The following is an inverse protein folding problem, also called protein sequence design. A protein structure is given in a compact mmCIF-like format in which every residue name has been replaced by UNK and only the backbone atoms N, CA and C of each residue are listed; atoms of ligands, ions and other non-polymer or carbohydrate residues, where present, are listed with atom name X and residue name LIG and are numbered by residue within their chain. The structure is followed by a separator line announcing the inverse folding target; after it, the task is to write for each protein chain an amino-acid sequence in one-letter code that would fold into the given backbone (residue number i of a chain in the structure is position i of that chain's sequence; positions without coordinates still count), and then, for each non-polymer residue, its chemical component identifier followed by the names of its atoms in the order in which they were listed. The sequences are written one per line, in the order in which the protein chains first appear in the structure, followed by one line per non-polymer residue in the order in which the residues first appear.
data_IF_023850299444
#
_entry.id   IF_023850299444
#
_cell.length_a   1.000
_cell.length_b   1.000
_cell.length_c   1.000
_cell.angle_alpha   90.00
_cell.angle_beta   90.00
_cell.angle_gamma   90.00
#
_symmetry.space_group_name_H-M   'P 1'
#
loop_
_entity.id
_entity.type
_entity.pdbx_description
1 polymer ?
#
# COMPACT_ATOMS: atom_id res chain seq x y z
N UNK A 1 37.06 -60.18 16.04
CA UNK A 1 36.57 -61.55 16.70
C UNK A 1 34.96 -60.30 16.57
N UNK A 2 34.73 -60.34 15.83
CA UNK A 2 33.09 -59.98 15.34
C UNK A 2 31.91 -60.91 15.84
N UNK A 3 31.20 -59.62 16.59
CA UNK A 3 29.97 -60.04 17.19
C UNK A 3 28.86 -59.13 16.21
N UNK A 4 28.21 -60.10 15.24
CA UNK A 4 26.42 -59.20 14.82
C UNK A 4 25.80 -60.30 15.58
N UNK A 5 24.70 -58.73 15.90
CA UNK A 5 23.30 -59.45 16.65
C UNK A 5 22.15 -58.23 15.84
N UNK A 6 21.33 -59.44 15.14
CA UNK A 6 20.16 -59.13 14.45
C UNK A 6 19.15 -58.26 14.62
N UNK A 7 18.54 -56.71 14.03
CA UNK A 7 17.28 -56.82 13.96
C UNK A 7 16.00 -57.77 13.24
N UNK A 8 15.27 -57.33 14.29
CA UNK A 8 13.78 -57.82 14.15
C UNK A 8 12.74 -56.98 14.43
N UNK A 9 11.55 -56.70 13.75
CA UNK A 9 10.82 -56.13 13.54
C UNK A 9 9.60 -56.58 14.31
N UNK A 10 8.86 -55.70 14.63
CA UNK A 10 7.22 -56.27 14.69
C UNK A 10 6.23 -56.41 14.03
N UNK A 11 5.43 -57.04 14.38
CA UNK A 11 4.12 -57.53 13.50
C UNK A 11 3.08 -56.01 13.24
N UNK A 12 2.50 -56.35 12.14
CA UNK A 12 1.27 -55.55 12.01
C UNK A 12 -0.15 -56.73 12.65
N UNK A 13 -1.00 -55.91 13.05
CA UNK A 13 -2.19 -56.19 13.52
C UNK A 13 -3.30 -55.54 13.13
N UNK A 14 -3.78 -56.42 12.12
CA UNK A 14 -5.75 -56.08 11.57
C UNK A 14 -6.54 -56.01 12.37
N UNK A 15 -7.38 -55.24 12.79
CA UNK A 15 -8.81 -55.43 13.26
C UNK A 15 -9.85 -54.54 12.43
N UNK A 16 -10.75 -55.13 11.66
CA UNK A 16 -11.62 -54.80 10.88
C UNK A 16 -12.68 -54.39 12.10
N UNK A 17 -13.93 -53.87 12.05
CA UNK A 17 -15.14 -53.43 11.30
C UNK A 17 -16.04 -52.52 11.84
N UNK A 18 -16.43 -51.44 11.47
CA UNK A 18 -17.75 -50.87 11.65
C UNK A 18 -18.52 -50.56 12.56
N UNK A 19 -19.62 -49.58 12.67
CA UNK A 19 -19.91 -48.12 12.36
C UNK A 19 -20.22 -47.18 13.20
N UNK A 20 -20.42 -46.26 13.08
CA UNK A 20 -21.06 -44.76 13.60
C UNK A 20 -21.19 -44.02 12.98
N UNK A 21 -22.58 -44.25 12.57
CA UNK A 21 -23.12 -42.11 11.62
C UNK A 21 -23.72 -41.41 12.18
N UNK A 22 -22.56 -40.61 11.79
CA UNK A 22 -23.36 -38.46 11.45
C UNK A 22 -23.66 -38.77 13.66
N UNK A 23 -23.92 -37.09 13.76
CA UNK A 23 -23.37 -36.00 13.05
C UNK A 23 -22.14 -34.97 12.91
N UNK A 24 -22.01 -34.96 11.97
CA UNK A 24 -20.65 -33.85 11.82
C UNK A 24 -21.55 -32.63 10.90
N UNK A 25 -22.99 -32.37 11.34
CA UNK A 25 -23.99 -31.46 10.81
C UNK A 25 -24.08 -30.31 11.82
N UNK A 26 -23.28 -30.39 12.88
CA UNK A 26 -23.43 -29.42 14.13
C UNK A 26 -22.49 -28.32 13.87
N UNK A 27 -21.50 -28.43 13.18
CA UNK A 27 -20.40 -27.90 13.03
C UNK A 27 -19.92 -26.47 12.20
N UNK A 28 -20.99 -26.41 10.92
CA UNK A 28 -21.60 -26.05 9.64
C UNK A 28 -22.24 -24.38 9.93
N UNK A 29 -22.66 -24.17 11.14
CA UNK A 29 -23.94 -23.43 11.21
C UNK A 29 -23.64 -22.48 11.63
N UNK A 30 -22.58 -22.21 12.60
CA UNK A 30 -22.12 -20.82 13.40
C UNK A 30 -21.11 -20.12 12.79
N UNK A 31 -20.84 -19.77 11.28
CA UNK A 31 -20.07 -18.92 10.68
C UNK A 31 -21.06 -17.86 9.58
N UNK A 32 -22.70 -17.50 10.56
CA UNK A 32 -22.90 -17.12 9.19
C UNK A 32 -24.56 -15.88 10.52
N UNK A 33 -22.81 -14.99 11.54
CA UNK A 33 -23.51 -13.74 12.00
C UNK A 33 -22.48 -12.97 12.57
N UNK A 34 -21.43 -12.64 11.35
CA UNK A 34 -20.82 -11.36 11.51
C UNK A 34 -21.44 -9.85 11.18
N UNK A 35 -22.68 -9.91 12.18
CA UNK A 35 -23.66 -8.60 11.94
C UNK A 35 -22.33 -7.20 11.63
N UNK A 36 -22.64 -6.90 10.74
CA UNK A 36 -21.50 -5.51 10.66
C UNK A 36 -21.25 -4.61 12.09
N UNK A 37 -20.85 -4.98 12.23
CA UNK A 37 -20.03 -3.95 13.65
C UNK A 37 -19.49 -2.39 12.77
N UNK A 38 -20.72 -1.87 12.84
CA UNK A 38 -20.46 -0.06 12.71
C UNK A 38 -20.38 -0.06 14.14
N UNK A 39 -18.77 0.61 14.23
CA UNK A 39 -18.37 1.09 15.23
C UNK A 39 -20.00 1.99 15.76
N UNK A 40 -20.29 1.84 16.56
CA UNK A 40 -21.36 2.98 17.77
C UNK A 40 -20.66 4.14 18.06
N UNK A 41 -20.60 5.42 17.58
CA UNK A 41 -20.00 5.98 18.26
C UNK A 41 -20.41 6.06 19.53
N UNK A 42 -19.49 5.83 20.74
CA UNK A 42 -20.07 5.82 21.99
C UNK A 42 -20.75 6.70 22.31
N UNK A 43 -21.99 6.33 23.46
CA UNK A 43 -22.77 7.61 23.51
C UNK A 43 -21.91 8.66 24.55
N UNK A 44 -20.81 9.14 25.04
CA UNK A 44 -20.21 10.30 25.27
C UNK A 44 -19.75 11.02 23.97
N UNK A 45 -19.04 10.39 22.89
CA UNK A 45 -19.02 11.06 22.20
C UNK A 45 -20.15 12.16 21.30
N UNK A 46 -21.23 11.06 21.02
CA UNK A 46 -22.53 11.74 20.17
C UNK A 46 -23.02 13.32 20.88
N UNK A 47 -22.90 13.21 21.96
CA UNK A 47 -23.66 14.60 23.51
C UNK A 47 -22.20 15.68 22.87
N UNK A 48 -21.24 15.37 22.51
CA UNK A 48 -19.71 15.95 22.10
C UNK A 48 -20.08 16.77 21.03
N UNK A 49 -20.29 15.46 19.39
CA UNK A 49 -20.47 16.07 18.17
C UNK A 49 -21.88 16.45 17.88
N UNK A 50 -23.02 16.29 18.82
CA UNK A 50 -24.07 17.47 18.33
C UNK A 50 -24.12 18.93 18.13
N UNK A 51 -22.89 19.78 19.10
CA UNK A 51 -22.51 21.02 18.82
C UNK A 51 -21.30 20.56 17.63
N UNK A 52 -20.38 20.02 18.11
CA UNK A 52 -18.96 20.02 17.82
C UNK A 52 -18.65 19.76 16.28
N UNK A 53 -19.82 19.19 15.60
CA UNK A 53 -19.85 18.89 14.01
C UNK A 53 -20.11 19.93 13.35
N UNK A 54 -20.41 21.00 14.42
CA UNK A 54 -20.70 22.24 13.30
C UNK A 54 -20.00 23.51 12.85
N UNK A 55 -19.98 23.25 11.66
CA UNK A 55 -18.71 23.99 11.09
C UNK A 55 -18.74 25.82 11.88
N UNK A 56 -19.85 26.51 12.27
CA UNK A 56 -19.75 27.39 12.52
C UNK A 56 -19.72 27.71 14.44
N UNK A 57 -19.39 26.53 15.08
CA UNK A 57 -18.76 26.26 16.38
C UNK A 57 -17.41 27.02 16.32
N UNK A 58 -17.57 28.28 17.37
CA UNK A 58 -15.75 28.97 17.23
C UNK A 58 -16.11 29.09 19.01
N UNK A 59 -14.71 29.40 19.47
CA UNK A 59 -14.01 29.75 20.27
C UNK A 59 -14.43 31.67 20.63
N UNK A 60 -14.24 31.84 21.94
CA UNK A 60 -14.70 32.89 21.80
C UNK A 60 -13.11 34.02 21.32
N UNK A 61 -11.94 33.48 20.93
CA UNK A 61 -11.30 33.91 20.38
C UNK A 61 -11.24 33.41 18.55
N UNK A 62 -12.18 33.47 18.19
CA UNK A 62 -12.07 33.08 17.01
C UNK A 62 -11.50 32.10 16.22
N UNK A 63 -11.61 30.94 16.87
CA UNK A 63 -10.98 29.59 16.58
C UNK A 63 -11.93 28.60 16.00
N UNK A 64 -12.16 27.90 14.96
CA UNK A 64 -13.01 26.88 15.22
C UNK A 64 -12.94 25.50 15.70
N UNK A 65 -13.98 24.82 16.44
CA UNK A 65 -13.45 23.97 17.01
C UNK A 65 -14.79 22.85 16.32
N UNK A 66 -14.78 22.97 15.01
CA UNK A 66 -15.61 21.74 14.26
C UNK A 66 -14.39 20.53 14.00
N UNK A 67 -15.44 19.49 14.67
CA UNK A 67 -14.61 18.01 13.81
C UNK A 67 -15.89 17.45 13.29
N UNK A 68 -15.55 16.95 12.26
CA UNK A 68 -15.84 15.97 11.58
C UNK A 68 -16.41 14.65 11.64
N UNK A 69 -17.77 14.12 12.41
CA UNK A 69 -17.67 13.02 13.17
C UNK A 69 -17.57 12.30 12.11
N UNK A 70 -17.74 11.96 10.46
CA UNK A 70 -17.30 10.58 10.21
C UNK A 70 -16.22 10.54 10.00
N UNK A 71 -15.31 11.72 9.76
CA UNK A 71 -13.78 11.40 9.99
C UNK A 71 -13.26 10.98 11.22
N UNK A 72 -13.92 11.63 12.48
CA UNK A 72 -13.59 11.36 13.85
C UNK A 72 -13.77 9.71 14.06
N UNK A 73 -15.20 9.61 13.56
CA UNK A 73 -15.31 8.25 13.83
C UNK A 73 -14.69 7.11 13.14
N UNK A 74 -13.88 7.02 12.37
CA UNK A 74 -12.62 6.61 11.43
C UNK A 74 -11.94 6.44 12.01
N UNK A 75 -11.30 7.12 12.75
CA UNK A 75 -10.24 6.91 13.81
C UNK A 75 -9.60 5.96 15.27
N UNK A 76 -9.05 5.79 15.61
CA UNK A 76 -8.71 4.48 16.90
C UNK A 76 -9.19 5.15 18.06
N UNK A 77 -9.03 6.77 18.57
CA UNK A 77 -9.63 7.26 19.07
C UNK A 77 -10.54 7.92 19.03
N UNK A 78 -11.78 7.49 18.46
CA UNK A 78 -13.10 7.68 18.49
C UNK A 78 -13.69 6.40 19.59
N UNK A 79 -12.86 5.21 19.70
CA UNK A 79 -13.72 4.24 20.87
C UNK A 79 -13.19 4.72 22.54
N UNK A 80 -12.02 5.77 22.72
CA UNK A 80 -12.09 5.81 23.80
C UNK A 80 -12.76 7.16 24.16
N UNK A 81 -12.79 8.04 23.41
CA UNK A 81 -13.73 9.40 22.91
C UNK A 81 -13.05 10.48 23.62
N UNK A 82 -13.91 11.79 23.55
CA UNK A 82 -13.44 12.50 23.16
C UNK A 82 -12.73 13.18 25.09
N UNK A 83 -13.63 12.62 26.35
CA UNK A 83 -13.12 13.15 27.40
C UNK A 83 -12.29 12.36 27.91
N UNK A 84 -11.55 11.55 27.29
CA UNK A 84 -10.50 10.96 27.62
C UNK A 84 -9.27 11.51 27.08
N UNK A 85 -8.63 12.37 26.25
CA UNK A 85 -8.34 13.16 25.99
C UNK A 85 -8.80 14.69 26.52
N UNK A 86 -9.79 15.37 26.77
CA UNK A 86 -10.32 16.59 26.77
C UNK A 86 -10.65 16.10 28.48
N UNK A 87 -10.04 15.78 29.27
CA UNK A 87 -9.93 15.48 31.16
C UNK A 87 -10.73 16.91 31.53
N UNK A 88 -10.54 17.54 31.31
CA UNK A 88 -11.01 18.65 32.29
C UNK A 88 -12.59 18.78 31.95
N UNK A 89 -13.20 18.46 30.99
CA UNK A 89 -14.42 18.85 30.15
C UNK A 89 -15.47 17.99 31.30
N UNK A 90 -16.14 18.27 31.69
CA UNK A 90 -17.16 17.73 32.35
C UNK A 90 -18.83 17.96 31.77
N UNK A 91 -19.50 17.35 32.82
CA UNK A 91 -20.67 17.54 32.66
C UNK A 91 -21.90 18.78 32.89
N UNK A 92 -21.41 19.68 33.25
CA UNK A 92 -21.55 21.00 32.88
C UNK A 92 -21.51 21.98 31.70
N UNK A 93 -20.12 21.52 30.94
CA UNK A 93 -20.05 21.71 29.72
C UNK A 93 -21.13 22.14 28.58
N UNK A 94 -21.53 23.19 28.28
CA UNK A 94 -20.55 24.59 27.86
C UNK A 94 -20.77 25.57 28.56
N UNK A 95 -21.28 25.20 29.86
CA UNK A 95 -21.82 26.73 31.14
C UNK A 95 -20.39 26.72 32.40
N UNK A 96 -19.83 25.81 31.62
CA UNK A 96 -18.59 25.66 32.95
C UNK A 96 -17.97 27.77 32.69
N UNK A 97 -17.37 27.53 34.26
CA UNK A 97 -16.84 28.75 34.53
C UNK A 97 -16.24 28.62 35.63
N UNK A 98 -14.78 29.11 35.39
CA UNK A 98 -14.40 29.96 34.30
C UNK A 98 -14.46 28.83 32.77
N UNK A 99 -15.15 29.81 31.58
CA UNK A 99 -14.45 28.70 30.45
C UNK A 99 -12.97 28.18 30.04
N UNK A 100 -12.67 27.02 30.31
CA UNK A 100 -11.36 27.04 30.09
C UNK A 100 -10.60 27.63 28.48
N UNK A 101 -9.50 28.53 28.51
CA UNK A 101 -9.14 29.19 27.41
C UNK A 101 -8.75 28.19 26.00
N UNK A 102 -8.66 26.93 26.30
CA UNK A 102 -8.68 26.04 25.39
C UNK A 102 -8.89 25.01 26.61
N UNK A 103 -9.41 23.43 25.10
CA UNK A 103 -9.20 22.20 25.93
C UNK A 103 -8.76 21.79 26.57
N UNK A 104 -8.73 21.23 27.52
CA UNK A 104 -7.28 21.16 28.37
C UNK A 104 -7.16 19.43 27.42
N UNK A 105 -6.05 18.64 27.34
CA UNK A 105 -5.67 17.66 26.37
C UNK A 105 -4.46 16.71 27.54
N UNK A 106 -4.85 14.79 27.75
CA UNK A 106 -4.31 14.50 27.84
C UNK A 106 -2.52 14.29 27.19
N UNK A 107 -2.08 14.09 27.66
CA UNK A 107 -0.70 14.15 26.95
C UNK A 107 -0.43 12.88 25.86
N UNK A 108 0.05 12.75 24.68
CA UNK A 108 0.25 11.86 23.97
C UNK A 108 0.79 10.85 24.72
N UNK A 109 1.91 11.01 25.66
CA UNK A 109 2.71 10.03 26.14
C UNK A 109 1.75 9.36 27.42
N UNK A 110 0.75 9.76 27.54
CA UNK A 110 0.34 9.09 28.69
C UNK A 110 -0.07 7.72 28.00
N UNK A 111 -0.54 7.51 26.96
CA UNK A 111 -0.88 6.64 26.53
C UNK A 111 0.55 5.63 25.67
N UNK A 112 0.56 6.68 24.72
CA UNK A 112 2.15 6.13 23.91
C UNK A 112 3.47 6.37 23.91
N UNK A 113 3.58 5.60 25.39
CA UNK A 113 4.65 5.85 26.10
C UNK A 113 5.94 5.18 24.98
N UNK A 114 5.60 4.10 24.13
CA UNK A 114 6.79 3.20 23.42
C UNK A 114 7.15 4.05 22.17
N UNK A 115 6.15 5.19 21.53
CA UNK A 115 6.13 5.87 20.49
C UNK A 115 6.86 6.98 21.04
N UNK A 116 6.68 7.34 22.07
CA UNK A 116 7.02 9.04 22.88
C UNK A 116 8.69 8.59 22.55
N UNK A 117 9.15 7.57 23.25
CA UNK A 117 10.31 7.30 23.72
C UNK A 117 11.19 7.17 22.46
N UNK A 118 10.75 6.30 21.44
CA UNK A 118 11.36 6.72 20.21
C UNK A 118 11.27 7.82 19.63
N UNK A 119 10.19 8.90 19.55
CA UNK A 119 10.75 10.06 19.02
C UNK A 119 11.55 10.79 20.15
N UNK A 120 11.50 11.06 21.11
CA UNK A 120 12.39 11.60 21.77
C UNK A 120 13.76 11.26 21.52
N UNK A 121 14.12 10.53 20.63
CA UNK A 121 15.66 10.25 19.65
C UNK A 121 15.50 10.97 18.36
N UNK A 122 15.00 11.04 18.14
CA UNK A 122 14.82 12.11 16.99
C UNK A 122 14.87 13.31 16.92
N UNK A 123 15.62 14.11 15.49
CA UNK A 123 16.03 15.40 15.24
C UNK A 123 14.46 16.62 15.66
N UNK A 124 13.91 15.62 15.42
CA UNK A 124 12.28 16.35 15.47
C UNK A 124 11.57 16.51 17.17
N UNK A 125 12.00 15.18 17.78
CA UNK A 125 11.42 16.01 19.09
C UNK A 125 11.89 17.52 19.84
N UNK A 126 13.17 18.29 19.61
CA UNK A 126 13.11 19.70 20.02
C UNK A 126 12.31 20.26 18.97
N UNK A 127 11.74 20.22 18.10
CA UNK A 127 11.42 21.17 16.91
C UNK A 127 10.00 21.09 17.05
N UNK A 128 9.37 19.71 16.95
CA UNK A 128 7.69 19.52 16.55
C UNK A 128 7.22 18.42 17.58
N UNK A 129 6.29 18.34 17.49
CA UNK A 129 5.45 17.68 18.52
C UNK A 129 4.58 16.87 17.92
N UNK A 130 3.67 15.98 18.53
CA UNK A 130 3.32 14.78 18.05
C UNK A 130 2.11 15.50 16.97
N UNK A 131 0.92 16.75 17.68
CA UNK A 131 0.45 16.87 16.59
C UNK A 131 0.69 18.14 15.67
N UNK A 132 2.05 18.31 15.23
CA UNK A 132 2.45 18.67 14.18
C UNK A 132 2.11 17.94 12.38
N UNK A 133 2.15 16.47 13.24
CA UNK A 133 2.23 15.53 11.83
C UNK A 133 0.96 15.29 12.31
N UNK A 134 0.50 14.78 13.39
CA UNK A 134 -1.06 13.53 13.61
C UNK A 134 -2.00 14.37 14.09
N UNK A 135 -3.53 14.63 13.32
CA UNK A 135 -4.35 15.19 13.77
C UNK A 135 -4.99 14.02 14.56
N UNK A 136 -5.06 13.94 15.82
CA UNK A 136 -5.36 13.14 16.75
C UNK A 136 -7.24 13.23 16.23
N UNK A 137 -8.07 13.68 15.63
CA UNK A 137 -9.50 13.87 15.90
C UNK A 137 -9.78 12.91 13.76
N UNK A 138 -8.48 12.95 13.47
CA UNK A 138 -8.71 12.57 11.66
C UNK A 138 -7.44 11.63 11.51
N UNK A 139 -6.68 10.75 12.76
CA UNK A 139 -5.51 10.65 12.71
C UNK A 139 -5.75 8.52 11.80
N UNK A 140 -4.47 8.98 11.13
CA UNK A 140 -4.85 7.73 9.96
C UNK A 140 -3.48 7.04 10.62
N UNK A 141 -3.63 5.52 10.07
CA UNK A 141 -2.45 4.82 10.31
C UNK A 141 -1.72 4.81 8.67
N UNK A 142 -0.38 4.28 8.85
CA UNK A 142 0.32 4.21 7.56
C UNK A 142 -0.06 3.38 6.63
N UNK A 143 -1.73 2.35 6.65
CA UNK A 143 -2.03 1.71 6.53
C UNK A 143 -3.02 2.33 5.32
N UNK A 144 -4.00 3.38 6.19
CA UNK A 144 -4.85 4.11 5.74
C UNK A 144 -4.50 5.55 5.17
N UNK A 145 -3.95 5.80 4.91
CA UNK A 145 -3.05 6.96 4.42
C UNK A 145 -2.40 7.11 2.65
N UNK A 146 -2.59 7.94 1.49
CA UNK A 146 -1.25 7.68 0.85
C UNK A 146 0.07 8.11 1.26
N UNK A 147 1.18 7.82 0.41
CA UNK A 147 2.37 8.25 0.32
C UNK A 147 2.19 9.65 0.19
N UNK A 148 1.47 10.25 -0.54
CA UNK A 148 1.74 11.46 -1.11
C UNK A 148 0.96 12.41 0.52
N UNK A 149 0.04 11.82 0.39
CA UNK A 149 -0.81 12.67 2.03
C UNK A 149 0.65 12.58 3.57
N UNK A 150 0.82 11.75 3.46
CA UNK A 150 2.34 11.53 4.49
C UNK A 150 3.38 12.36 4.22
N UNK A 151 3.84 12.37 2.83
CA UNK A 151 5.29 13.43 2.23
C UNK A 151 4.54 14.68 2.33
N UNK A 152 3.24 15.23 2.41
CA UNK A 152 2.39 16.40 2.04
C UNK A 152 2.82 17.08 4.01
N UNK A 153 2.74 16.16 5.24
CA UNK A 153 2.75 16.75 6.11
C UNK A 153 4.17 17.05 6.36
N UNK A 154 4.83 16.07 5.93
CA UNK A 154 6.78 16.95 5.66
C UNK A 154 6.66 18.10 5.06
N UNK A 155 6.23 18.09 3.81
CA UNK A 155 6.41 19.57 3.18
C UNK A 155 5.80 20.46 3.36
N UNK A 156 4.92 20.55 5.09
CA UNK A 156 4.93 21.63 5.94
C UNK A 156 6.02 22.81 6.35
N UNK A 157 7.31 22.02 6.57
CA UNK A 157 8.21 22.13 7.04
C UNK A 157 9.33 21.87 5.65
N UNK A 158 9.48 21.24 5.17
CA UNK A 158 10.77 20.42 4.54
C UNK A 158 10.02 21.04 3.09
N UNK A 159 10.75 22.31 2.41
CA UNK A 159 10.45 22.89 1.50
C UNK A 159 11.15 21.41 0.65
N UNK A 160 10.69 21.08 -0.52
CA UNK A 160 10.25 20.21 -1.44
C UNK A 160 11.34 20.45 -2.58
N UNK A 161 11.78 21.55 -3.10
CA UNK A 161 12.56 22.08 -3.84
C UNK A 161 13.87 21.92 -3.77
N UNK A 162 14.56 22.22 -1.71
CA UNK A 162 14.92 22.15 -1.48
C UNK A 162 15.73 20.70 -0.76
N UNK A 163 14.68 19.94 -0.88
CA UNK A 163 14.73 18.30 -0.68
C UNK A 163 15.45 17.78 -1.78
N UNK A 164 14.66 17.70 -3.03
CA UNK A 164 14.97 17.43 -4.32
C UNK A 164 16.98 18.27 -4.41
N UNK A 165 17.23 19.12 -4.31
CA UNK A 165 18.08 19.52 -4.45
C UNK A 165 18.85 18.89 -3.94
N UNK A 166 18.93 18.69 -2.61
CA UNK A 166 20.04 18.18 -1.64
C UNK A 166 20.13 16.45 -2.22
N UNK A 167 19.37 15.94 -2.16
CA UNK A 167 19.10 14.52 -2.37
C UNK A 167 19.99 14.22 -3.95
N UNK A 168 19.67 15.12 -4.93
CA UNK A 168 20.64 14.66 -6.33
C UNK A 168 21.84 14.52 -6.18
N UNK A 169 22.48 14.82 -5.19
CA UNK A 169 23.99 14.67 -4.71
C UNK A 169 24.42 13.31 -4.59
N UNK A 170 23.25 12.23 -4.42
CA UNK A 170 23.76 10.96 -3.84
C UNK A 170 22.71 10.14 -4.68
N UNK A 171 21.75 10.55 -4.48
CA UNK A 171 20.49 9.29 -5.68
C UNK A 171 19.88 10.01 -6.87
N UNK A 172 20.47 9.04 -7.34
CA UNK A 172 20.07 9.03 -9.00
C UNK A 172 18.52 9.28 -9.20
N UNK A 173 18.45 10.21 -10.27
CA UNK A 173 16.81 10.63 -10.63
C UNK A 173 16.07 11.01 -9.22
N UNK A 174 16.56 11.69 -8.17
CA UNK A 174 15.89 12.18 -6.71
C UNK A 174 14.66 12.34 -7.33
N UNK A 175 14.19 13.42 -7.89
CA UNK A 175 12.55 13.15 -8.01
C UNK A 175 11.85 12.45 -8.35
N UNK A 176 12.14 11.57 -9.37
CA UNK A 176 11.26 10.24 -9.48
C UNK A 176 11.75 9.50 -8.39
N UNK A 177 12.80 9.00 -7.57
CA UNK A 177 12.84 8.04 -6.01
C UNK A 177 11.80 8.72 -5.15
N UNK A 178 11.63 10.54 -5.08
CA UNK A 178 10.68 11.08 -4.06
C UNK A 178 9.61 11.00 -4.49
N UNK A 179 9.18 10.74 -5.83
CA UNK A 179 7.53 10.79 -6.55
C UNK A 179 7.20 9.30 -5.67
N UNK A 180 8.06 8.13 -6.02
CA UNK A 180 7.61 6.92 -5.65
C UNK A 180 7.69 6.63 -4.24
N UNK A 181 8.40 7.56 -3.31
CA UNK A 181 8.49 6.99 -1.82
C UNK A 181 8.13 7.96 -1.24
N UNK A 182 7.26 7.46 0.03
CA UNK A 182 7.03 8.46 0.45
C UNK A 182 8.50 8.41 1.81
N UNK A 183 8.76 10.30 2.84
CA UNK A 183 9.66 10.40 3.17
C UNK A 183 9.94 9.14 4.40
N UNK A 184 8.77 8.76 5.02
CA UNK A 184 9.05 7.79 6.06
C UNK A 184 9.52 6.52 5.25
N UNK A 185 9.45 6.07 4.44
CA UNK A 185 10.73 4.92 4.01
C UNK A 185 12.01 5.17 3.69
N UNK A 186 12.53 6.17 4.10
CA UNK A 186 13.92 6.33 4.25
C UNK A 186 14.14 6.83 4.96
N UNK A 187 13.55 7.80 5.60
CA UNK A 187 14.01 8.18 7.08
C UNK A 187 13.35 7.67 8.40
N UNK A 188 12.79 6.97 8.25
CA UNK A 188 12.40 5.61 9.92
C UNK A 188 12.49 4.47 9.41
N UNK A 189 13.12 3.79 10.33
CA UNK A 189 13.18 1.96 10.65
C UNK A 189 11.63 1.42 10.21
N UNK A 190 12.02 0.30 9.09
CA UNK A 190 10.81 -0.48 9.26
C UNK A 190 11.44 -1.69 8.36
N UNK A 191 10.68 -3.01 9.45
CA UNK A 191 10.73 -4.03 8.44
C UNK A 191 10.67 -4.95 7.41
N UNK A 192 9.24 -4.08 6.67
CA UNK A 192 8.88 -4.72 5.72
C UNK A 192 8.25 -3.62 4.49
N UNK A 193 8.57 -3.73 3.31
CA UNK A 193 7.94 -2.50 2.38
C UNK A 193 6.70 -3.52 1.42
N UNK A 194 5.97 -2.58 0.93
CA UNK A 194 5.02 -3.28 0.51
C UNK A 194 4.38 -2.08 -1.43
N UNK A 195 3.84 -2.27 -2.30
CA UNK A 195 3.93 -1.58 -2.88
C UNK A 195 2.70 -1.15 -2.83
N UNK A 196 2.45 -0.30 -2.32
CA UNK A 196 0.80 0.48 -2.43
C UNK A 196 0.03 1.39 -3.61
N UNK A 197 -0.59 1.13 -4.45
CA UNK A 197 -0.98 1.76 -5.87
C UNK A 197 -2.16 2.75 -5.46
N UNK A 198 -2.25 3.72 -6.06
CA UNK A 198 -3.45 4.46 -5.75
C UNK A 198 -3.78 5.14 -7.39
N UNK A 199 -4.99 5.43 -7.26
CA UNK A 199 -5.69 5.95 -8.51
C UNK A 199 -5.17 7.35 -8.88
N UNK A 200 -4.48 7.87 -9.75
CA UNK A 200 -4.22 8.73 -10.54
C UNK A 200 -5.47 9.52 -11.47
N UNK A 201 -5.85 10.71 -11.36
CA UNK A 201 -6.85 11.14 -12.27
C UNK A 201 -5.93 13.08 -12.96
N UNK A 202 -5.73 13.04 -14.09
CA UNK A 202 -5.74 14.35 -14.37
C UNK A 202 -6.94 14.81 -15.35
N UNK A 203 -6.83 16.00 -15.72
CA UNK A 203 -7.70 16.74 -16.34
C UNK A 203 -7.55 16.37 -18.30
N UNK A 204 -8.25 16.47 -19.25
CA UNK A 204 -8.07 16.59 -20.30
C UNK A 204 -7.77 17.32 -21.04
N UNK A 205 -6.24 16.96 -21.81
CA UNK A 205 -5.19 18.48 -22.36
C UNK A 205 -4.02 18.59 -20.86
N UNK A 206 -4.38 18.40 -19.85
CA UNK A 206 -3.17 18.73 -18.91
C UNK A 206 -1.86 17.73 -19.02
N UNK A 207 -0.72 18.56 -19.14
CA UNK A 207 0.74 17.56 -18.87
C UNK A 207 0.44 17.02 -18.62
N UNK A 208 1.25 15.51 -18.63
CA UNK A 208 1.43 14.18 -17.88
C UNK A 208 1.71 14.72 -16.01
N UNK A 209 2.72 15.83 -15.94
CA UNK A 209 3.28 16.09 -14.37
C UNK A 209 1.89 16.24 -13.83
N UNK A 210 0.38 16.74 -14.10
CA UNK A 210 -0.71 17.27 -13.28
C UNK A 210 -1.20 15.66 -13.03
N UNK A 211 -0.96 14.46 -12.93
CA UNK A 211 -1.74 13.82 -12.36
C UNK A 211 -1.53 14.00 -10.86
N UNK A 212 -2.75 13.60 -10.09
CA UNK A 212 -2.96 13.78 -8.94
C UNK A 212 -4.22 12.60 -8.24
N UNK A 213 -3.53 12.74 -7.03
CA UNK A 213 -4.78 11.28 -6.24
C UNK A 213 -5.80 11.53 -6.51
N UNK A 214 -6.84 10.53 -7.20
CA UNK A 214 -8.36 10.28 -7.77
C UNK A 214 -8.99 10.68 -5.80
N UNK A 215 -9.83 11.34 -5.80
CA UNK A 215 -11.25 11.30 -4.71
C UNK A 215 -12.02 10.02 -4.90
N UNK A 216 -12.35 10.38 -3.80
CA UNK A 216 -13.67 8.80 -3.56
C UNK A 216 -15.15 9.51 -4.73
N UNK A 217 -15.14 10.87 -4.76
CA UNK A 217 -16.47 11.65 -5.23
C UNK A 217 -15.93 11.02 -6.74
N UNK A 218 -14.86 11.84 -7.29
CA UNK A 218 -14.60 11.07 -8.73
C UNK A 218 -14.28 9.51 -9.21
N UNK A 219 -14.23 8.74 -8.05
CA UNK A 219 -13.77 7.38 -8.83
C UNK A 219 -15.67 6.79 -8.21
N UNK A 220 -16.33 7.69 -7.73
CA UNK A 220 -17.69 6.71 -7.26
C UNK A 220 -18.98 6.86 -8.49
N UNK A 221 -18.39 8.26 -9.22
CA UNK A 221 -19.14 8.42 -10.45
C UNK A 221 -19.14 7.77 -11.78
N UNK A 222 -17.67 6.70 -11.25
CA UNK A 222 -17.57 5.86 -12.40
C UNK A 222 -18.46 4.71 -12.11
N UNK A 223 -19.17 4.18 -11.48
CA UNK A 223 -19.79 3.16 -11.14
C UNK A 223 -21.10 3.44 -11.16
N UNK A 224 -22.28 1.93 -11.09
CA UNK A 224 -23.20 2.46 -10.49
C UNK A 224 -23.86 2.64 -9.21
N UNK A 225 -24.71 3.47 -9.25
CA UNK A 225 -24.90 4.09 -7.82
C UNK A 225 -25.19 2.80 -6.88
N UNK A 226 -24.45 2.94 -5.42
CA UNK A 226 -24.68 2.02 -4.56
C UNK A 226 -23.32 0.92 -4.23
N UNK A 227 -22.55 1.18 -5.60
CA UNK A 227 -21.40 -0.30 -6.04
C UNK A 227 -20.37 0.82 -4.94
N UNK A 228 -19.84 -0.45 -4.11
CA UNK A 228 -18.56 -0.32 -3.82
C UNK A 228 -17.52 0.15 -4.81
N UNK A 229 -16.47 1.15 -4.19
CA UNK A 229 -15.53 1.39 -5.25
C UNK A 229 -14.50 0.42 -5.57
N UNK A 230 -14.34 -0.94 -4.61
CA UNK A 230 -13.55 -1.95 -5.12
C UNK A 230 -14.07 -2.35 -6.42
N UNK A 231 -14.92 -2.19 -6.87
CA UNK A 231 -15.98 -2.73 -8.18
C UNK A 231 -15.13 -2.26 -9.38
N UNK A 232 -14.51 -0.98 -9.12
CA UNK A 232 -13.77 -0.55 -10.08
C UNK A 232 -12.68 -1.34 -10.76
N UNK A 233 -12.09 -2.07 -10.14
CA UNK A 233 -10.58 -3.30 -10.47
C UNK A 233 -11.44 -4.63 -10.54
N UNK A 234 -11.97 -4.60 -8.93
CA UNK A 234 -12.20 -5.87 -8.70
C UNK A 234 -13.33 -6.75 -9.84
N UNK A 235 -13.43 -7.31 -10.69
CA UNK A 235 -14.82 -8.13 -11.52
C UNK A 235 -15.65 -8.99 -11.13
N UNK A 236 -15.28 -9.51 -10.88
CA UNK A 236 -16.12 -10.50 -9.59
C UNK A 236 -16.64 -10.72 -8.53
N UNK A 237 -15.93 -9.31 -7.79
CA UNK A 237 -16.33 -9.02 -6.19
C UNK A 237 -16.22 -10.23 -5.37
N UNK A 238 -14.95 -10.38 -5.38
CA UNK A 238 -13.82 -11.78 -4.36
C UNK A 238 -13.78 -10.72 -3.49
N UNK A 239 -13.36 -9.41 -3.51
CA UNK A 239 -12.41 -8.46 -2.52
C UNK A 239 -11.06 -9.09 -2.88
N UNK A 240 -10.78 -9.33 -3.93
CA UNK A 240 -9.39 -9.98 -4.09
C UNK A 240 -9.16 -9.43 -5.67
N UNK A 241 -8.12 -8.39 -5.70
CA UNK A 241 -7.40 -7.93 -7.07
C UNK A 241 -6.68 -9.03 -8.07
N UNK A 242 -7.25 -9.59 -8.71
CA UNK A 242 -6.40 -10.43 -10.34
C UNK A 242 -5.64 -9.79 -10.87
N UNK A 243 -4.21 -10.98 -11.33
CA UNK A 243 -3.78 -10.05 -12.41
C UNK A 243 -4.17 -9.90 -13.38
N UNK A 244 -5.63 -10.46 -13.86
CA UNK A 244 -6.21 -9.94 -14.99
C UNK A 244 -7.31 -9.38 -14.93
N UNK A 245 -7.59 -8.80 -13.50
CA UNK A 245 -8.68 -7.77 -13.06
C UNK A 245 -7.74 -6.31 -13.36
N UNK A 246 -6.24 -6.59 -13.01
CA UNK A 246 -5.12 -5.00 -13.19
C UNK A 246 -5.35 -4.90 -14.81
N UNK A 247 -4.95 -5.95 -15.39
CA UNK A 247 -4.47 -5.86 -16.65
C UNK A 247 -5.75 -5.40 -17.22
N UNK A 248 -6.90 -5.59 -17.34
CA UNK A 248 -8.33 -5.00 -17.73
C UNK A 248 -8.15 -3.50 -17.59
N UNK A 249 -8.41 -3.39 -16.13
CA UNK A 249 -8.46 -2.00 -15.58
C UNK A 249 -7.07 -0.89 -16.34
N UNK A 250 -5.97 -1.49 -16.37
CA UNK A 250 -5.13 -0.84 -16.73
C UNK A 250 -5.16 -0.36 -18.26
N UNK A 251 -5.66 -1.29 -18.80
CA UNK A 251 -5.77 -1.07 -20.47
C UNK A 251 -7.16 -0.16 -20.71
N UNK A 252 -7.85 -0.04 -19.32
CA UNK A 252 -9.78 1.06 -19.90
C UNK A 252 -8.80 2.34 -19.38
N UNK A 253 -7.96 2.95 -18.03
CA UNK A 253 -7.66 3.94 -17.65
C UNK A 253 -7.09 4.44 -18.63
N UNK A 254 -5.96 3.86 -18.91
CA UNK A 254 -4.76 4.60 -20.20
C UNK A 254 -5.91 5.93 -21.01
N UNK A 255 -6.97 5.50 -21.54
CA UNK A 255 -7.53 5.85 -22.49
C UNK A 255 -8.59 7.14 -21.59
N UNK A 256 -8.42 7.04 -20.29
CA UNK A 256 -9.49 7.80 -19.66
C UNK A 256 -8.83 9.26 -18.81
N UNK A 257 -7.38 9.26 -18.98
CA UNK A 257 -6.69 10.13 -18.73
C UNK A 257 -6.66 9.68 -16.78
N UNK A 258 -6.54 8.73 -16.71
CA UNK A 258 -6.58 7.76 -15.61
C UNK A 258 -4.73 6.68 -15.88
N UNK A 259 -4.30 6.70 -14.17
CA UNK A 259 -3.46 5.54 -13.98
C UNK A 259 -3.28 5.35 -12.84
N UNK A 260 -2.62 4.20 -12.87
CA UNK A 260 -2.10 3.53 -11.55
C UNK A 260 -0.86 3.87 -10.98
N UNK A 261 -0.67 4.32 -9.74
CA UNK A 261 0.61 5.17 -9.22
C UNK A 261 0.99 4.27 -7.93
N UNK A 262 2.06 3.63 -8.22
CA UNK A 262 2.80 3.03 -7.33
C UNK A 262 3.98 3.14 -6.57
N UNK A 263 3.57 3.22 -4.69
CA UNK A 263 4.43 3.93 -3.91
C UNK A 263 5.09 2.48 -3.28
N UNK A 264 5.94 2.57 -2.84
CA UNK A 264 7.08 0.99 -1.64
C UNK A 264 6.77 2.06 -0.45
N UNK A 265 5.43 1.66 -0.06
CA UNK A 265 5.32 2.03 1.43
C UNK A 265 5.58 0.71 2.65
N UNK A 266 6.42 1.55 3.67
CA UNK A 266 6.45 0.79 4.77
C UNK A 266 5.55 0.76 5.69
N UNK A 267 4.82 -0.67 6.04
CA UNK A 267 3.23 -0.98 6.82
C UNK A 267 3.99 -1.10 8.43
N UNK A 268 5.19 -0.96 8.96
CA UNK A 268 5.70 -1.20 10.18
C UNK A 268 6.76 0.42 10.24
N UNK A 269 6.54 1.33 11.00
CA UNK A 269 7.61 2.55 10.97
C UNK A 269 8.05 2.87 12.25
N UNK A 270 9.07 3.26 12.42
CA UNK A 270 9.64 3.97 13.82
C UNK A 270 9.48 5.23 13.94
N UNK A 271 9.32 5.75 15.30
CA UNK A 271 9.34 7.12 15.27
C UNK A 271 10.61 8.04 15.30
N UNK A 272 11.92 7.49 15.09
CA UNK A 272 12.99 7.72 15.51
C UNK A 272 13.23 9.15 14.18
N UNK A 273 12.82 8.80 13.36
CA UNK A 273 13.03 10.40 12.21
C UNK A 273 14.54 10.46 11.60
N UNK A 274 15.60 9.55 11.42
CA UNK A 274 16.61 9.36 11.35
C UNK A 274 17.53 9.40 9.91
N UNK A 275 18.00 9.42 9.80
CA UNK A 275 19.24 9.41 8.49
C UNK A 275 19.88 8.39 8.76
N UNK A 276 19.82 6.82 7.83
CA UNK A 276 20.51 5.77 8.26
C UNK A 276 21.56 6.01 6.99
N UNK A 277 22.25 5.29 7.80
CA UNK A 277 23.59 4.87 6.42
C UNK A 277 23.46 3.59 5.43
N UNK A 278 22.30 2.44 5.60
CA UNK A 278 22.25 1.87 4.88
C UNK A 278 21.07 2.41 3.34
N UNK A 279 20.65 3.40 3.87
CA UNK A 279 19.75 4.61 2.72
C UNK A 279 20.56 4.73 1.75
N UNK A 280 21.41 5.12 1.95
CA UNK A 280 22.55 5.42 0.69
C UNK A 280 23.22 4.45 -0.18
N UNK A 281 22.83 2.79 0.28
CA UNK A 281 22.98 1.72 0.07
C UNK A 281 22.13 1.26 -1.28
N UNK A 282 22.00 1.87 -2.26
CA UNK A 282 20.91 1.02 -3.30
C UNK A 282 20.26 -0.21 -3.17
N UNK A 283 21.41 -1.18 -2.70
CA UNK A 283 20.92 -2.51 -2.73
C UNK A 283 20.29 -2.77 -1.62
N UNK A 284 19.96 -2.03 -0.70
CA UNK A 284 18.63 -1.95 0.24
C UNK A 284 17.56 -2.09 -0.25
N UNK A 285 17.24 -1.35 -1.55
CA UNK A 285 15.85 -0.93 -1.61
C UNK A 285 15.44 -1.58 -3.39
N UNK A 286 17.35 -2.01 -3.83
CA UNK A 286 17.09 -2.75 -5.26
C UNK A 286 17.10 -4.45 -5.12
N UNK A 287 18.32 -4.44 -3.86
CA UNK A 287 18.67 -5.75 -4.03
C UNK A 287 17.56 -7.13 -3.29
N UNK A 288 16.36 -6.23 -2.75
CA UNK A 288 15.22 -7.31 -2.42
C UNK A 288 14.98 -8.26 -3.42
N UNK A 289 15.35 -7.89 -4.68
CA UNK A 289 14.51 -8.42 -5.93
C UNK A 289 12.87 -8.58 -5.81
N UNK A 290 12.48 -9.13 -7.23
CA UNK A 290 11.27 -8.88 -7.67
C UNK A 290 10.36 -9.89 -6.28
N UNK A 291 11.18 -10.53 -5.98
CA UNK A 291 10.31 -12.13 -4.85
C UNK A 291 10.25 -11.19 -3.28
N UNK A 292 10.64 -10.29 -3.32
CA UNK A 292 10.17 -9.66 -1.62
C UNK A 292 9.38 -8.55 -1.52
N UNK A 293 9.22 -7.98 -2.85
CA UNK A 293 8.08 -7.05 -3.18
C UNK A 293 7.03 -7.43 -3.63
N UNK A 294 6.56 -8.79 -3.98
CA UNK A 294 5.48 -9.39 -4.78
C UNK A 294 4.05 -8.93 -3.63
N UNK A 295 4.24 -9.03 -2.78
CA UNK A 295 2.99 -8.34 -1.60
C UNK A 295 2.70 -6.59 -2.28
N UNK A 296 1.75 -6.96 -3.15
CA UNK A 296 0.85 -5.37 -3.48
C UNK A 296 -0.79 -4.70 -3.12
N UNK A 297 -0.85 -3.60 -3.14
CA UNK A 297 -2.39 -3.61 -2.43
C UNK A 297 -2.28 -2.03 -3.49
N UNK A 298 -3.90 -2.18 -4.10
CA UNK A 298 -4.64 -1.10 -4.00
C UNK A 298 -5.40 -0.34 -3.08
N UNK A 299 -4.86 1.01 -2.76
CA UNK A 299 -5.67 1.60 -2.29
C UNK A 299 -6.91 2.89 -2.52
N UNK A 300 -7.68 2.52 -2.36
CA UNK A 300 -9.17 3.17 -2.63
C UNK A 300 -9.13 4.33 -1.52
N UNK A 301 -9.55 5.47 -2.00
CA UNK A 301 -10.44 6.95 -0.85
C UNK A 301 -11.41 6.44 -0.42
N UNK A 302 -11.09 6.58 1.00
CA UNK A 302 -12.70 6.42 1.99
C UNK A 302 -12.79 8.00 1.83
N UNK A 303 -14.21 7.81 2.31
CA UNK A 303 -15.47 9.15 2.68
C UNK A 303 -15.12 9.86 3.34
N UNK A 304 -14.46 9.63 4.73
CA UNK A 304 -13.47 9.90 5.71
C UNK A 304 -12.31 10.36 5.11
N UNK A 305 -11.92 10.84 3.74
CA UNK A 305 -10.77 10.84 3.20
C UNK A 305 -9.40 10.17 3.50
N UNK A 306 -9.47 9.14 4.06
CA UNK A 306 -8.40 7.87 4.03
C UNK A 306 -8.59 6.83 3.01
N UNK A 307 -7.54 5.79 3.36
CA UNK A 307 -7.69 4.89 2.07
C UNK A 307 -8.01 3.53 2.74
N UNK A 308 -8.52 2.77 2.05
CA UNK A 308 -9.00 1.20 2.26
C UNK A 308 -7.85 0.41 1.18
N UNK A 309 -7.12 -0.47 2.13
CA UNK A 309 -6.48 -1.75 0.63
C UNK A 309 -6.86 -2.27 0.41
N UNK A 310 -7.10 -2.83 -0.83
CA UNK A 310 -7.37 -4.27 -1.54
C UNK A 310 -6.02 -5.12 -1.65
N UNK A 311 -6.11 -6.10 -1.29
CA UNK A 311 -5.27 -6.83 -1.49
C UNK A 311 -4.64 -7.39 -3.24
N UNK A 312 -3.69 -7.66 -3.82
CA UNK A 312 -3.82 -8.02 -5.19
C UNK A 312 -2.95 -9.04 -5.35
N UNK A 313 -2.81 -9.93 -6.53
CA UNK A 313 -2.20 -11.20 -6.33
C UNK A 313 -0.88 -10.80 -6.44
N UNK A 314 -0.01 -11.73 -6.43
CA UNK A 314 1.72 -11.82 -6.26
C UNK A 314 1.94 -11.42 -7.69
N UNK A 315 3.05 -10.64 -7.94
CA UNK A 315 3.31 -10.16 -9.35
C UNK A 315 2.53 -9.11 -10.11
N UNK A 316 1.75 -8.30 -9.09
CA UNK A 316 1.29 -7.75 -10.13
C UNK A 316 2.09 -6.09 -10.55
N UNK A 317 2.90 -6.00 -9.81
CA UNK A 317 4.25 -5.14 -10.12
C UNK A 317 4.72 -5.47 -11.37
N UNK A 318 5.15 -6.81 -11.46
CA UNK A 318 5.35 -6.76 -12.63
C UNK A 318 4.90 -7.35 -13.95
N UNK A 319 3.51 -7.34 -13.67
CA UNK A 319 2.50 -7.50 -14.62
C UNK A 319 2.20 -5.84 -15.10
N UNK A 320 1.68 -4.84 -14.09
CA UNK A 320 1.83 -3.36 -14.78
C UNK A 320 2.53 -2.99 -15.13
N UNK A 321 4.17 -3.49 -14.93
CA UNK A 321 5.24 -2.61 -15.66
C UNK A 321 5.28 -3.29 -16.89
N UNK A 322 4.80 -4.59 -17.67
CA UNK A 322 5.12 -4.89 -18.90
C UNK A 322 3.80 -4.11 -19.55
N UNK A 323 3.06 -3.51 -18.58
CA UNK A 323 1.93 -2.67 -19.55
C UNK A 323 2.06 -1.07 -19.25
N UNK A 324 3.15 -0.61 -18.53
CA UNK A 324 3.07 0.87 -18.32
C UNK A 324 4.51 1.28 -19.03
N UNK A 325 3.96 2.60 -20.04
CA UNK A 325 4.92 3.06 -20.68
C UNK A 325 6.07 4.05 -20.05
N UNK A 326 5.91 4.24 -18.64
CA UNK A 326 6.12 5.49 -17.87
C UNK A 326 7.33 4.94 -17.41
N UNK A 327 7.34 3.18 -16.77
CA UNK A 327 8.26 3.08 -15.65
C UNK A 327 8.78 1.34 -16.16
N UNK A 328 10.16 1.02 -16.47
CA UNK A 328 11.05 0.17 -16.81
C UNK A 328 11.82 -0.59 -15.87
N UNK A 329 11.91 -1.61 -15.37
CA UNK A 329 12.65 -1.96 -13.96
C UNK A 329 13.78 -2.12 -14.58
N UNK A 330 14.65 -1.68 -14.19
CA UNK A 330 16.16 -2.33 -14.54
C UNK A 330 16.69 -3.36 -13.62
N UNK A 331 16.68 -4.83 -15.08
CA UNK A 331 16.66 -5.89 -14.47
C UNK A 331 15.59 -7.03 -15.04
N UNK A 332 14.43 -6.34 -15.22
CA UNK A 332 13.29 -7.34 -15.65
C UNK A 332 13.40 -7.34 -17.02
N UNK A 333 13.98 -8.12 -17.36
CA UNK A 333 14.27 -8.71 -18.74
C UNK A 333 13.26 -9.34 -19.75
N UNK A 334 11.94 -9.31 -19.08
CA UNK A 334 11.00 -9.97 -19.90
C UNK A 334 9.77 -9.59 -20.02
N UNK A 335 9.71 -8.54 -21.05
CA UNK A 335 9.00 -8.34 -22.28
C UNK A 335 8.90 -9.29 -22.92
N UNK A 336 7.62 -10.04 -22.66
CA UNK A 336 7.14 -11.28 -23.60
C UNK A 336 7.48 -11.13 -25.18
N UNK A 337 7.42 -9.77 -25.27
CA UNK A 337 7.81 -9.16 -27.19
C UNK A 337 8.96 -9.14 -27.51
N UNK A 338 10.04 -8.14 -26.29
CA UNK A 338 11.42 -8.36 -27.31
C UNK A 338 12.03 -9.78 -26.98
N UNK A 339 11.80 -10.75 -26.32
CA UNK A 339 11.85 -12.27 -25.89
C UNK A 339 11.33 -12.90 -27.55
N UNK A 340 10.60 -12.37 -27.74
CA UNK A 340 9.37 -12.86 -29.17
C UNK A 340 10.21 -12.92 -30.68
N UNK A 341 10.70 -11.06 -30.25
CA UNK A 341 11.78 -10.49 -31.09
C UNK A 341 12.95 -11.14 -31.42
N UNK A 342 13.57 -11.59 -30.09
CA UNK A 342 14.94 -11.95 -29.96
C UNK A 342 15.16 -13.54 -30.59
N UNK A 343 13.81 -13.98 -30.42
CA UNK A 343 13.93 -15.46 -30.99
C UNK A 343 13.90 -15.34 -32.37
N UNK A 344 13.01 -14.38 -32.71
CA UNK A 344 12.61 -14.86 -34.44
C UNK A 344 13.88 -14.01 -34.83
N UNK A 345 14.50 -13.18 -34.35
CA UNK A 345 15.86 -12.44 -34.98
C UNK A 345 17.34 -13.99 -35.30
N UNK A 346 16.96 -14.78 -33.81
CA UNK A 346 18.38 -15.66 -33.73
C UNK A 346 17.25 -16.72 -34.99
N UNK A 347 16.64 -16.81 -35.00
CA UNK A 347 16.00 -18.03 -35.94
C UNK A 347 16.03 -17.43 -37.42
N UNK A 348 16.20 -16.31 -37.56
CA UNK A 348 16.64 -15.45 -38.48
C UNK A 348 17.80 -15.88 -39.62
N UNK A 349 18.52 -15.70 -38.59
CA UNK A 349 19.72 -15.88 -38.30
C UNK A 349 20.81 -16.86 -38.60
N UNK A 350 19.57 -17.81 -38.00
CA UNK A 350 20.03 -19.57 -38.33
C UNK A 350 19.88 -20.13 -39.69
N UNK A 351 18.70 -19.34 -39.98
CA UNK A 351 17.92 -20.03 -41.13
C UNK A 351 18.86 -19.90 -42.68
N UNK A 352 19.93 -18.88 -42.40
CA UNK A 352 21.24 -18.96 -43.64
C UNK A 352 22.28 -19.68 -43.93
N UNK A 353 22.54 -19.90 -42.77
CA UNK A 353 23.94 -20.96 -42.46
C UNK A 353 23.14 -22.49 -42.63
N UNK A 354 22.29 -23.07 -41.84
CA UNK A 354 21.79 -24.01 -41.96
C UNK A 354 21.26 -24.24 -43.30
N UNK A 355 20.54 -23.36 -44.14
CA UNK A 355 20.16 -23.52 -45.65
C UNK A 355 21.35 -23.71 -46.13
N UNK A 356 22.43 -22.85 -46.78
CA UNK A 356 23.37 -22.49 -46.91
C UNK A 356 24.50 -24.15 -46.16
N UNK A 357 24.36 -24.61 -45.55
CA UNK A 357 25.22 -25.95 -45.01
C UNK A 357 24.47 -27.61 -45.83
N UNK A 358 22.89 -27.40 -45.53
CA UNK A 358 22.21 -28.46 -45.83
C UNK A 358 22.16 -28.74 -47.64
N UNK A 359 22.22 -26.65 -48.13
CA UNK A 359 22.22 -27.40 -49.56
C UNK A 359 22.97 -27.50 -50.02
N UNK A 360 24.76 -27.11 -49.20
CA UNK A 360 25.92 -27.85 -49.74
C UNK A 360 26.08 -29.10 -49.64
N UNK A 361 25.79 -29.66 -49.15
CA UNK A 361 25.56 -31.18 -48.25
C UNK A 361 25.01 -31.90 -49.56
N UNK A 362 23.42 -32.01 -49.74
CA UNK A 362 22.71 -32.11 -50.64
C UNK A 362 23.18 -31.92 -52.07
N UNK A 363 24.16 -31.15 -52.37
CA UNK A 363 24.40 -31.13 -53.53
C UNK A 363 25.83 -31.47 -53.75
N UNK A 364 26.73 -32.40 -52.79
CA UNK A 364 27.70 -32.72 -52.78
C UNK A 364 27.51 -34.07 -53.47
N UNK A 365 26.75 -34.62 -53.93
CA UNK A 365 27.15 -35.97 -54.93
C UNK A 365 26.94 -35.05 -56.26
N UNK A 366 26.07 -34.53 -56.73
CA UNK A 366 26.58 -34.00 -58.07
C UNK A 366 27.73 -32.96 -58.08
N UNK A 367 28.48 -32.68 -57.40
CA UNK A 367 29.17 -31.62 -57.15
C UNK A 367 30.49 -32.43 -57.66
N UNK A 368 30.69 -33.83 -57.22
CA UNK A 368 32.21 -34.41 -57.77
C UNK A 368 31.70 -34.98 -58.66
N UNK A 369 32.51 -33.95 -59.99
CA UNK A 369 33.41 -34.48 -61.37
C UNK A 369 33.97 -35.97 -61.29
N UNK A 370 33.63 -36.74 -61.54
CA UNK A 370 34.73 -37.87 -62.01
C UNK A 370 35.78 -37.07 -62.48
N UNK A 371 37.15 -37.45 -61.91
CA UNK A 371 38.28 -36.42 -61.95
C UNK A 371 38.79 -37.85 -63.74
N UNK A 372 39.53 -37.43 -64.73
CA UNK A 372 39.37 -38.17 -66.09
C UNK A 372 40.81 -38.85 -65.22
#
# INVERSE_FOLDING_TARGET
MERTVRKKAPRLRLLLAFPTLLPLIASVVMVAAMTDVRAEIGPENERCLLCHNDKKIITMGGKHLFIDSSVYAATTHSYIGCRSCHTAINEIHPNDTPKPPRPTRATCRECHLPIHAEYAKSLHSSKASCTDCHNPHAVKTPLSISGKDINDMCAKCHNLKKVVATHITWLPQADLHIDALPCITCHTGSKNFVITMAIQTRKPGEPASAFRLATHEELSRLLPEGSELGSLIDRDNDRFISLDDLRAFNSQVRRKEMRLWGMMTPEVVSHTYDIQDNRWDCTFCHAAGPGAMQTSYVALPDKSGGYTRMAVERGAILDILNGTPDFYMMGATRSRVLNIIGALIIAAGLMMPIGHGTGRLLTRARRRKPQP
#
